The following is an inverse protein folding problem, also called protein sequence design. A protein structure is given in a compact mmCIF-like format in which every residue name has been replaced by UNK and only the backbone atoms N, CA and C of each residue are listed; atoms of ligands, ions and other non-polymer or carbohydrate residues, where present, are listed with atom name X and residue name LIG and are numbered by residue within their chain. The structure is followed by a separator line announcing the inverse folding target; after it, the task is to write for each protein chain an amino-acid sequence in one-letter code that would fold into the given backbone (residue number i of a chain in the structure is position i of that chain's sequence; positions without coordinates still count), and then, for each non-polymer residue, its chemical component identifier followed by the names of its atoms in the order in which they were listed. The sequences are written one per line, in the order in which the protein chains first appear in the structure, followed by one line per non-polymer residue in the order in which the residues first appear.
data_IF_800520518324
#
_entry.id   IF_800520518324
#
_cell.length_a   1.000
_cell.length_b   1.000
_cell.length_c   1.000
_cell.angle_alpha   90.00
_cell.angle_beta   90.00
_cell.angle_gamma   90.00
#
_symmetry.space_group_name_H-M   'P 1'
#
loop_
_entity.id
_entity.type
_entity.pdbx_description
1 polymer ?
#
# COMPACT_ATOMS: atom_id res chain seq x y z
N UNK A 1 2.42 -46.56 -1.10
CA UNK A 1 3.87 -46.11 -0.93
C UNK A 1 4.27 -45.08 -1.60
N UNK A 2 5.41 -44.09 -1.27
CA UNK A 2 5.06 -42.98 -2.22
C UNK A 2 7.12 -42.66 -2.53
N UNK A 3 7.40 -42.12 -3.22
CA UNK A 3 9.13 -42.35 -3.88
C UNK A 3 9.05 -40.77 -3.21
N UNK A 4 10.15 -40.43 -2.55
CA UNK A 4 10.41 -39.34 -2.23
C UNK A 4 11.23 -38.72 -3.38
N UNK A 5 10.82 -37.94 -3.72
CA UNK A 5 11.45 -37.19 -4.94
C UNK A 5 11.88 -36.35 -5.05
N UNK A 6 13.39 -35.93 -5.57
CA UNK A 6 13.87 -34.99 -5.61
C UNK A 6 13.80 -33.79 -6.13
N UNK A 7 12.87 -33.14 -6.24
CA UNK A 7 11.92 -32.16 -6.29
C UNK A 7 11.17 -31.63 -5.28
N UNK A 8 11.96 -30.67 -4.51
CA UNK A 8 11.12 -29.80 -4.19
C UNK A 8 10.45 -29.19 -4.74
N UNK A 9 8.89 -29.64 -5.25
CA UNK A 9 7.48 -28.64 -5.28
C UNK A 9 8.07 -27.43 -4.25
N UNK A 10 9.28 -26.55 -4.45
CA UNK A 10 9.73 -25.66 -3.17
C UNK A 10 8.05 -25.17 -3.05
N UNK A 11 7.64 -25.28 -1.81
CA UNK A 11 6.75 -24.95 -0.62
C UNK A 11 7.04 -23.57 -0.66
N UNK A 12 7.23 -22.61 -1.64
CA UNK A 12 7.18 -21.24 -1.79
C UNK A 12 5.77 -20.95 -0.41
N UNK A 13 6.49 -20.08 0.70
CA UNK A 13 5.88 -19.53 1.99
C UNK A 13 4.92 -18.74 0.99
N UNK A 14 3.41 -19.03 0.87
CA UNK A 14 2.29 -18.20 0.75
C UNK A 14 2.23 -17.37 1.94
N UNK A 15 2.00 -15.71 1.51
CA UNK A 15 1.42 -14.53 1.99
C UNK A 15 0.04 -14.32 1.82
N UNK A 16 -0.68 -13.71 2.99
CA UNK A 16 -1.78 -13.02 2.48
C UNK A 16 -1.52 -11.82 2.56
N UNK A 17 -2.08 -10.91 1.56
CA UNK A 17 -1.47 -9.81 1.03
C UNK A 17 -2.78 -8.56 0.98
N UNK A 18 -2.89 -7.71 1.21
CA UNK A 18 -3.72 -6.76 0.53
C UNK A 18 -2.77 -5.62 -0.38
N UNK A 19 -3.68 -5.23 -1.49
CA UNK A 19 -3.28 -4.30 -2.65
C UNK A 19 -3.22 -3.12 -2.41
N UNK A 20 -2.61 -2.30 -2.56
CA UNK A 20 -2.45 -0.99 -2.21
C UNK A 20 -2.43 0.12 -3.50
N UNK A 21 -2.65 1.40 -4.00
CA UNK A 21 -1.86 2.08 -4.04
C UNK A 21 -1.05 2.72 -4.15
N UNK A 22 -0.03 3.48 -4.96
CA UNK A 22 1.16 3.60 -4.50
C UNK A 22 1.00 5.18 -3.36
N UNK A 23 0.07 5.92 -3.06
CA UNK A 23 -0.83 6.61 -2.05
C UNK A 23 -1.80 7.19 -2.43
N UNK A 24 -2.43 7.62 -0.98
CA UNK A 24 -3.67 7.72 -0.68
C UNK A 24 -3.58 9.40 0.19
N UNK A 25 -4.11 10.35 -0.69
CA UNK A 25 -3.77 11.30 -0.47
C UNK A 25 -5.54 11.33 -0.12
N UNK A 26 -5.23 12.27 1.29
CA UNK A 26 -6.80 13.04 1.63
C UNK A 26 -6.93 14.06 1.54
N UNK A 27 -8.00 14.67 0.76
CA UNK A 27 -8.17 15.85 0.48
C UNK A 27 -9.43 16.44 1.27
N UNK A 28 -9.47 18.15 1.95
CA UNK A 28 -9.89 18.90 2.49
C UNK A 28 -10.11 19.78 2.08
N UNK A 29 -11.23 20.93 2.83
CA UNK A 29 -10.98 22.31 2.70
C UNK A 29 -10.26 22.93 3.51
N UNK A 30 -9.75 24.33 3.56
CA UNK A 30 -9.37 25.40 4.44
C UNK A 30 -10.13 25.60 5.12
N UNK A 31 -11.25 26.02 4.25
CA UNK A 31 -12.67 26.89 5.07
C UNK A 31 -13.78 25.87 5.49
N UNK A 32 -14.57 26.57 6.01
CA UNK A 32 -16.24 26.29 6.55
C UNK A 32 -16.76 26.55 5.23
N UNK A 33 -17.50 25.48 4.91
CA UNK A 33 -18.70 26.06 3.87
C UNK A 33 -19.78 24.82 3.53
N UNK A 34 -20.71 25.02 2.69
CA UNK A 34 -21.44 24.15 2.27
C UNK A 34 -21.20 23.96 1.13
N UNK A 35 -21.19 22.73 0.69
CA UNK A 35 -21.30 21.91 -0.89
C UNK A 35 -21.80 22.31 -1.60
N UNK A 36 -21.46 23.63 -2.65
CA UNK A 36 -22.61 23.65 -3.66
C UNK A 36 -22.27 22.98 -4.93
N UNK A 37 -21.13 22.34 -5.63
CA UNK A 37 -20.78 21.43 -6.41
C UNK A 37 -19.89 20.76 -6.21
N UNK A 38 -20.49 19.47 -6.79
CA UNK A 38 -19.80 18.77 -6.56
C UNK A 38 -19.11 18.00 -7.71
N UNK A 39 -18.32 17.75 -8.59
CA UNK A 39 -17.86 17.73 -10.16
C UNK A 39 -17.57 16.27 -9.99
N UNK A 40 -16.91 15.61 -9.30
CA UNK A 40 -16.60 14.10 -9.51
C UNK A 40 -17.01 13.31 -8.83
N UNK A 41 -16.85 11.46 -8.99
CA UNK A 41 -17.37 10.98 -8.80
C UNK A 41 -16.23 9.67 -8.23
N UNK A 42 -16.87 8.16 -7.54
CA UNK A 42 -16.17 7.49 -6.96
C UNK A 42 -15.72 6.65 -8.43
N UNK A 43 -14.47 6.58 -8.76
CA UNK A 43 -13.46 5.69 -9.73
C UNK A 43 -13.35 6.43 -10.91
N UNK A 44 -13.68 7.98 -11.12
CA UNK A 44 -13.05 8.99 -11.70
C UNK A 44 -11.87 9.27 -12.10
N UNK A 45 -10.96 9.34 -13.17
CA UNK A 45 -9.70 10.05 -13.34
C UNK A 45 -9.28 11.22 -13.41
N UNK A 46 -8.91 11.65 -12.46
CA UNK A 46 -8.66 13.55 -11.76
C UNK A 46 -7.03 13.60 -12.53
N UNK A 47 -7.05 14.90 -13.54
CA UNK A 47 -5.57 15.96 -13.91
C UNK A 47 -5.23 16.45 -12.49
N UNK A 48 -3.86 17.08 -12.46
CA UNK A 48 -3.94 18.37 -11.20
C UNK A 48 -4.47 19.23 -11.80
N UNK A 49 -4.58 20.33 -10.74
CA UNK A 49 -5.07 21.08 -10.81
C UNK A 49 -6.78 21.17 -11.28
N UNK A 50 -7.22 19.74 -11.25
CA UNK A 50 -9.17 19.57 -11.64
C UNK A 50 -9.67 20.08 -10.66
N UNK A 51 -10.90 20.63 -11.15
CA UNK A 51 -11.83 21.53 -9.65
C UNK A 51 -12.40 19.88 -9.52
N UNK A 52 -12.51 19.72 -8.13
CA UNK A 52 -13.18 18.48 -7.63
C UNK A 52 -14.80 18.78 -6.76
N UNK A 53 -14.71 20.09 -6.16
CA UNK A 53 -15.68 20.43 -5.35
C UNK A 53 -15.52 21.69 -5.18
N UNK A 54 -16.67 22.68 -4.81
CA UNK A 54 -16.96 24.16 -4.30
C UNK A 54 -17.53 23.94 -3.01
N UNK A 55 -17.40 24.83 -2.18
CA UNK A 55 -18.58 25.37 -1.69
C UNK A 55 -18.71 26.90 -1.76
N UNK A 56 -19.40 27.20 -0.99
CA UNK A 56 -20.41 28.50 -0.93
C UNK A 56 -19.05 29.61 -0.56
N UNK A 57 -19.15 30.27 -1.65
CA UNK A 57 -17.74 31.33 -1.73
C UNK A 57 -18.48 32.94 -1.84
N UNK A 58 -20.07 33.21 -0.91
CA UNK A 58 -20.66 34.19 -1.57
C UNK A 58 -19.87 35.14 -0.21
N UNK A 59 -19.60 34.98 0.53
CA UNK A 59 -18.80 36.11 1.77
C UNK A 59 -17.31 36.34 1.51
N UNK A 60 -16.48 35.32 0.91
CA UNK A 60 -15.56 35.45 0.19
C UNK A 60 -15.54 36.55 -1.11
N UNK A 61 -16.57 36.27 -2.01
CA UNK A 61 -16.42 37.26 -2.93
C UNK A 61 -16.79 38.62 -2.27
N UNK A 62 -17.51 38.87 -1.47
CA UNK A 62 -17.87 40.45 -1.39
C UNK A 62 -16.67 40.95 -0.40
N UNK A 63 -15.73 40.02 0.55
CA UNK A 63 -14.96 40.63 0.85
C UNK A 63 -13.37 40.78 0.11
N UNK A 64 -13.78 40.29 -1.48
CA UNK A 64 -12.44 40.42 -2.28
C UNK A 64 -12.77 41.84 -2.72
N UNK A 65 -14.16 41.61 -3.17
CA UNK A 65 -14.46 43.08 -3.61
C UNK A 65 -14.43 44.51 -2.89
N UNK A 66 -14.88 44.09 -1.68
CA UNK A 66 -14.03 45.23 -0.89
C UNK A 66 -12.74 45.86 -0.50
N UNK A 67 -12.11 44.80 -0.97
CA UNK A 67 -10.60 44.85 -0.65
C UNK A 67 -10.02 45.07 -1.68
N UNK A 68 -10.82 44.87 -3.36
CA UNK A 68 -10.25 45.51 -4.70
C UNK A 68 -10.24 46.75 -4.65
N UNK A 69 -11.92 47.37 -4.21
CA UNK A 69 -12.12 48.46 -4.20
C UNK A 69 -10.93 49.81 -3.07
N UNK A 70 -10.82 49.30 -2.24
CA UNK A 70 -9.58 49.91 -1.16
C UNK A 70 -8.68 49.78 -1.77
N UNK A 71 -8.13 48.84 -2.61
CA UNK A 71 -6.79 49.23 -3.09
C UNK A 71 -6.85 49.73 -4.26
N UNK A 72 -7.65 49.93 -5.45
CA UNK A 72 -8.10 50.75 -6.46
C UNK A 72 -7.66 52.25 -5.78
N UNK A 73 -8.36 52.39 -4.80
CA UNK A 73 -8.40 53.92 -3.71
C UNK A 73 -6.92 54.32 -3.37
N UNK A 74 -5.64 53.43 -3.04
CA UNK A 74 -4.88 53.36 -2.35
C UNK A 74 -3.85 53.68 -3.71
N UNK A 75 -3.97 52.57 -4.57
CA UNK A 75 -3.58 53.26 -5.78
C UNK A 75 -3.42 54.49 -6.49
N UNK A 76 -4.70 54.53 -6.35
CA UNK A 76 -4.96 56.39 -7.18
C UNK A 76 -4.28 57.06 -6.60
N UNK A 77 -4.48 57.17 -5.16
CA UNK A 77 -3.51 58.45 -4.15
C UNK A 77 -1.91 57.76 -4.34
N UNK A 78 -1.39 56.84 -4.51
CA UNK A 78 -0.10 56.73 -4.70
C UNK A 78 0.49 57.01 -6.41
N UNK A 79 -0.06 56.96 -7.61
CA UNK A 79 -0.06 57.34 -8.95
C UNK A 79 -0.35 59.20 -8.60
N UNK A 80 -1.33 59.28 -7.89
CA UNK A 80 -1.36 61.03 -7.60
C UNK A 80 -0.06 61.54 -7.20
N UNK A 81 0.47 60.83 -5.87
CA UNK A 81 1.58 61.73 -4.71
C UNK A 81 2.31 61.31 -5.62
N UNK A 82 3.04 60.37 -6.21
CA UNK A 82 4.21 60.00 -6.62
C UNK A 82 4.91 61.38 -7.57
N UNK A 83 4.68 61.83 -8.76
CA UNK A 83 5.47 62.65 -9.65
C UNK A 83 5.07 63.61 -8.56
N UNK A 84 4.82 63.98 -7.65
CA UNK A 84 4.85 65.66 -6.99
C UNK A 84 5.49 65.41 -5.72
N UNK A 85 5.80 64.22 -4.79
CA UNK A 85 7.02 63.84 -4.32
C UNK A 85 8.26 63.52 -5.09
N UNK A 86 8.38 63.56 -6.79
CA UNK A 86 9.53 63.16 -7.85
C UNK A 86 9.96 64.52 -7.61
N UNK A 87 9.30 65.49 -7.60
CA UNK A 87 9.48 67.00 -7.98
C UNK A 87 9.99 67.56 -7.03
N UNK A 88 9.92 67.01 -5.54
CA UNK A 88 10.26 67.56 -4.18
C UNK A 88 9.10 68.30 -3.22
N UNK A 89 7.91 68.45 -3.72
CA UNK A 89 7.11 69.22 -3.20
C UNK A 89 6.35 68.60 -1.69
N UNK A 90 6.09 67.28 -2.28
CA UNK A 90 5.78 66.47 -0.74
C UNK A 90 7.03 65.82 0.25
N UNK A 91 6.26 65.82 1.42
CA UNK A 91 7.28 65.82 2.78
C UNK A 91 7.44 64.04 2.07
N UNK A 92 8.46 63.45 2.63
CA UNK A 92 9.00 62.12 2.83
C UNK A 92 8.35 61.51 3.57
N UNK A 93 7.60 61.74 5.02
CA UNK A 93 6.98 61.60 5.77
C UNK A 93 5.35 60.95 5.27
N UNK A 94 4.92 61.71 4.43
CA UNK A 94 3.65 61.92 3.56
C UNK A 94 3.88 60.97 2.05
N UNK A 95 4.85 60.83 1.44
CA UNK A 95 4.97 59.51 1.13
C UNK A 95 5.31 58.49 1.18
N UNK A 96 6.17 58.35 2.72
CA UNK A 96 6.01 57.13 3.25
C UNK A 96 3.94 56.37 4.06
N UNK A 97 3.64 57.19 4.01
CA UNK A 97 2.24 57.25 4.43
C UNK A 97 1.55 56.29 3.42
N UNK A 98 1.38 57.65 1.76
CA UNK A 98 1.18 56.74 1.09
C UNK A 98 1.23 55.27 0.29
N UNK A 99 2.69 55.07 0.37
CA UNK A 99 3.06 53.92 0.12
C UNK A 99 2.93 52.64 1.24
N UNK A 100 3.04 53.15 2.74
CA UNK A 100 2.18 52.34 3.58
C UNK A 100 1.06 51.27 3.16
N UNK A 101 0.20 52.87 3.32
CA UNK A 101 -1.81 52.60 2.53
C UNK A 101 -1.58 51.74 1.26
N UNK A 102 -0.68 51.55 0.56
CA UNK A 102 -0.88 50.66 -0.81
C UNK A 102 -0.54 49.69 -0.68
N UNK A 103 0.23 49.62 0.26
CA UNK A 103 1.28 48.02 0.49
C UNK A 103 0.33 47.18 1.66
N UNK A 104 -0.42 47.98 1.99
CA UNK A 104 -1.33 47.58 3.23
C UNK A 104 -2.81 46.76 2.50
N UNK A 105 -3.21 47.89 2.04
CA UNK A 105 -4.39 47.46 0.66
C UNK A 105 -4.11 46.21 -0.16
N UNK A 106 -2.91 46.06 -0.32
CA UNK A 106 -2.76 45.45 -1.65
C UNK A 106 -2.39 43.60 -0.83
N UNK A 107 -2.03 43.73 0.21
CA UNK A 107 -1.64 42.72 1.42
C UNK A 107 -3.07 42.16 1.68
N UNK A 108 -4.23 43.36 2.51
CA UNK A 108 -5.21 42.59 2.05
C UNK A 108 -6.21 42.53 1.39
N UNK A 109 -6.15 42.89 -0.32
CA UNK A 109 -6.23 41.76 -1.24
C UNK A 109 -6.02 40.65 -1.41
N UNK A 110 -4.86 40.04 -1.33
CA UNK A 110 -3.97 38.89 -1.72
C UNK A 110 -4.59 38.57 -1.01
N UNK A 111 -5.07 38.03 0.53
CA UNK A 111 -5.97 37.84 1.70
C UNK A 111 -7.09 37.45 1.66
N UNK A 112 -7.85 38.26 0.47
CA UNK A 112 -9.42 38.09 0.42
C UNK A 112 -9.31 37.58 -0.56
N UNK A 113 -8.15 37.78 -1.79
CA UNK A 113 -8.40 36.25 -3.11
C UNK A 113 -7.73 34.67 -2.53
N UNK A 114 -7.21 34.90 -1.40
CA UNK A 114 -6.68 34.07 -1.44
C UNK A 114 -8.11 32.64 -0.53
N UNK A 115 -9.16 33.78 0.16
CA UNK A 115 -10.00 33.21 0.79
C UNK A 115 -10.93 32.64 -0.42
N UNK A 116 -10.91 33.04 -1.40
CA UNK A 116 -12.11 33.05 -2.59
C UNK A 116 -11.56 31.25 -2.99
N UNK A 117 -10.11 31.78 -3.85
CA UNK A 117 -9.49 29.74 -3.66
C UNK A 117 -9.36 29.12 -2.34
N UNK A 118 -9.64 29.14 -1.12
CA UNK A 118 -9.76 28.52 -0.39
C UNK A 118 -11.01 27.80 -0.47
N UNK A 119 -12.17 28.04 -0.92
CA UNK A 119 -13.73 27.90 -1.10
C UNK A 119 -13.23 26.37 -2.35
N UNK A 120 -12.66 26.10 -3.47
CA UNK A 120 -12.58 25.65 -3.88
C UNK A 120 -11.36 24.61 -3.97
N UNK A 121 -12.17 23.33 -4.14
CA UNK A 121 -10.95 21.94 -3.55
C UNK A 121 -10.39 21.46 -5.10
N UNK A 122 -8.97 21.66 -5.59
CA UNK A 122 -8.97 21.09 -6.80
C UNK A 122 -7.80 19.86 -6.53
N UNK A 123 -7.61 19.00 -7.41
CA UNK A 123 -6.89 17.97 -7.15
C UNK A 123 -5.36 18.38 -7.37
N UNK A 124 -4.27 17.77 -6.35
CA UNK A 124 -2.69 18.76 -6.01
C UNK A 124 -2.02 17.73 -6.98
N UNK A 125 -2.50 16.47 -7.59
CA UNK A 125 -1.57 15.55 -8.08
C UNK A 125 -2.56 14.39 -9.09
N UNK A 126 -2.59 14.55 -10.98
CA UNK A 126 -3.22 13.39 -11.63
C UNK A 126 -3.98 12.51 -10.28
N UNK A 127 -4.81 11.54 -10.68
CA UNK A 127 -5.05 10.38 -9.95
C UNK A 127 -6.36 9.95 -10.06
N UNK A 128 -6.69 9.11 -9.35
CA UNK A 128 -8.31 8.11 -9.70
C UNK A 128 -8.93 8.86 -8.18
N UNK A 129 -10.09 8.69 -8.37
CA UNK A 129 -10.92 9.20 -6.67
C UNK A 129 -11.56 8.12 -6.21
N UNK A 130 -10.59 7.44 -5.16
CA UNK A 130 -10.91 6.84 -4.12
C UNK A 130 -12.45 6.85 -3.77
N UNK A 131 -12.82 7.64 -2.64
CA UNK A 131 -13.82 7.65 -1.72
C UNK A 131 -14.58 9.49 -1.88
N UNK A 132 -15.97 9.88 -1.64
CA UNK A 132 -15.95 11.07 -1.66
C UNK A 132 -16.86 11.04 -0.33
N UNK A 133 -16.94 11.31 0.47
CA UNK A 133 -17.49 11.57 1.84
C UNK A 133 -18.56 12.58 2.21
N UNK A 134 -18.88 13.52 1.00
CA UNK A 134 -19.58 14.72 1.40
C UNK A 134 -21.07 14.79 0.19
N UNK A 135 -21.48 14.92 0.24
CA UNK A 135 -23.01 15.36 -1.00
C UNK A 135 -23.19 16.73 -1.04
N UNK A 136 -23.91 16.78 -1.91
CA UNK A 136 -24.41 18.48 -2.35
C UNK A 136 -25.03 18.79 -1.31
N UNK A 137 -24.79 20.09 -0.81
CA UNK A 137 -25.85 20.76 0.17
C UNK A 137 -25.33 21.01 1.55
N UNK A 138 -24.11 19.32 1.51
CA UNK A 138 -24.24 19.24 3.24
C UNK A 138 -22.73 20.07 3.50
N UNK A 139 -22.80 20.86 5.11
CA UNK A 139 -21.22 21.57 5.46
C UNK A 139 -20.26 20.75 5.80
N UNK A 140 -19.48 21.29 5.05
CA UNK A 140 -17.95 20.88 5.76
C UNK A 140 -17.34 21.77 6.65
N UNK A 141 -16.15 21.25 7.64
CA UNK A 141 -15.34 21.85 8.41
C UNK A 141 -14.00 21.67 7.95
N UNK A 142 -13.57 23.10 8.44
CA UNK A 142 -11.81 23.08 8.11
C UNK A 142 -11.24 21.78 8.32
N UNK A 143 -10.64 21.21 7.37
CA UNK A 143 -9.27 20.48 7.48
C UNK A 143 -10.05 18.77 7.23
N UNK A 144 -11.08 18.97 7.34
CA UNK A 144 -12.32 17.29 7.33
C UNK A 144 -12.02 16.62 6.03
N UNK A 145 -11.66 15.40 5.78
CA UNK A 145 -11.42 14.64 4.67
C UNK A 145 -13.02 14.65 3.88
N UNK A 146 -12.88 15.31 2.73
CA UNK A 146 -13.91 14.91 1.97
C UNK A 146 -14.30 14.54 0.59
N UNK A 147 -12.75 13.97 0.06
CA UNK A 147 -11.84 13.37 -0.72
C UNK A 147 -10.85 12.46 -0.80
N UNK A 148 -11.19 11.20 -1.32
CA UNK A 148 -9.95 10.30 -0.82
C UNK A 148 -9.03 10.46 -2.76
N UNK A 149 -7.76 10.60 -3.01
CA UNK A 149 -7.21 10.94 -4.46
C UNK A 149 -6.37 9.59 -4.06
N UNK A 150 -6.40 8.62 -5.12
CA UNK A 150 -5.61 7.68 -5.06
C UNK A 150 -4.40 7.64 -5.91
N UNK A 151 -3.39 7.69 -6.24
CA UNK A 151 -1.86 8.11 -7.11
C UNK A 151 -2.33 6.22 -7.44
N UNK A 152 -2.57 5.37 -8.28
CA UNK A 152 -2.59 4.30 -9.32
C UNK A 152 -1.83 4.18 -9.82
N UNK A 153 -0.73 5.04 -10.30
CA UNK A 153 0.65 4.89 -11.25
C UNK A 153 1.35 3.62 -11.06
N UNK A 154 1.38 3.50 -10.02
CA UNK A 154 1.93 2.17 -9.32
C UNK A 154 0.97 1.18 -8.32
N UNK A 155 0.91 -0.17 -7.95
CA UNK A 155 0.23 -1.13 -7.32
C UNK A 155 1.91 -1.44 -6.14
N UNK A 156 1.04 -1.67 -4.87
CA UNK A 156 2.05 -2.54 -4.23
C UNK A 156 0.75 -3.26 -3.35
N UNK A 157 1.86 -4.62 -2.92
CA UNK A 157 0.98 -5.61 -1.90
C UNK A 157 1.62 -5.54 -0.94
N UNK A 158 0.94 -5.48 0.11
CA UNK A 158 1.47 -5.56 1.50
C UNK A 158 0.80 -7.03 2.40
N UNK A 159 1.56 -7.40 2.66
CA UNK A 159 1.85 -8.61 3.46
C UNK A 159 2.35 -8.72 4.49
N UNK A 160 1.89 -9.82 5.78
CA UNK A 160 2.63 -9.90 7.04
C UNK A 160 3.49 -11.25 6.54
N UNK A 161 5.32 -11.02 7.36
CA UNK A 161 6.07 -12.38 7.15
C UNK A 161 6.15 -12.60 8.74
N UNK A 162 6.12 -13.90 8.96
CA UNK A 162 5.99 -14.27 10.61
C UNK A 162 8.00 -14.02 11.20
N UNK A 163 7.78 -13.83 12.29
CA UNK A 163 9.27 -13.90 12.46
C UNK A 163 10.56 -14.29 12.40
N UNK A 164 9.85 -15.88 12.32
CA UNK A 164 10.80 -17.11 11.78
C UNK A 164 11.32 -17.03 10.64
N UNK A 165 10.76 -16.16 9.58
CA UNK A 165 10.60 -16.27 8.20
C UNK A 165 11.48 -14.81 7.51
N UNK A 166 11.19 -13.93 8.37
CA UNK A 166 11.84 -12.61 8.12
C UNK A 166 13.31 -12.60 7.60
N UNK A 167 14.38 -13.01 8.49
CA UNK A 167 15.71 -13.39 8.01
C UNK A 167 16.25 -13.58 6.93
N UNK A 168 14.89 -14.40 5.83
CA UNK A 168 15.69 -14.65 4.88
C UNK A 168 14.56 -13.59 3.89
N UNK A 169 14.05 -12.56 4.09
CA UNK A 169 13.40 -11.89 2.91
C UNK A 169 14.56 -10.52 2.41
N UNK A 170 14.38 -10.17 1.82
CA UNK A 170 15.60 -8.90 1.40
C UNK A 170 14.71 -7.87 0.28
N UNK A 171 14.99 -7.32 0.89
CA UNK A 171 14.97 -5.64 -0.50
C UNK A 171 15.20 -6.15 -1.86
N UNK A 172 14.43 -6.56 -3.06
CA UNK A 172 14.72 -7.15 -4.35
C UNK A 172 14.05 -8.22 -4.56
N UNK A 173 13.66 -9.16 -3.63
CA UNK A 173 13.16 -10.22 -3.98
C UNK A 173 12.15 -10.30 -4.35
N UNK A 174 12.10 -11.14 -5.66
CA UNK A 174 10.94 -11.39 -6.28
C UNK A 174 10.08 -12.44 -6.34
N UNK A 175 9.03 -12.33 -6.98
CA UNK A 175 8.14 -13.31 -6.47
C UNK A 175 6.59 -13.08 -7.20
N UNK A 176 5.53 -14.07 -6.93
CA UNK A 176 4.57 -13.66 -7.98
C UNK A 176 3.40 -14.04 -7.13
N UNK A 177 2.67 -12.93 -7.38
CA UNK A 177 1.10 -12.51 -6.86
C UNK A 177 -0.50 -13.33 -7.00
N UNK A 178 -0.59 -14.16 -6.44
CA UNK A 178 -2.12 -14.59 -7.09
C UNK A 178 -3.27 -13.61 -6.43
N UNK A 179 -4.29 -13.32 -7.29
CA UNK A 179 -5.35 -12.89 -7.21
C UNK A 179 -6.83 -13.38 -7.80
N UNK A 180 -7.21 -14.48 -6.74
CA UNK A 180 -8.60 -15.42 -7.35
C UNK A 180 -9.45 -14.38 -7.59
N UNK A 181 -9.73 -13.15 -7.32
CA UNK A 181 -10.98 -12.41 -8.14
C UNK A 181 -10.79 -12.34 -9.45
N UNK A 182 -9.59 -11.93 -9.81
CA UNK A 182 -9.47 -11.57 -11.27
C UNK A 182 -8.53 -13.24 -12.43
N UNK A 183 -8.41 -14.32 -11.44
CA UNK A 183 -7.80 -15.48 -12.30
C UNK A 183 -6.47 -15.69 -12.94
N UNK A 184 -5.72 -14.43 -12.43
CA UNK A 184 -4.32 -13.86 -12.40
C UNK A 184 -3.92 -14.94 -11.59
N UNK A 185 -2.62 -15.49 -12.12
CA UNK A 185 -2.14 -16.62 -11.07
C UNK A 185 -0.84 -15.93 -10.92
N UNK A 186 -0.06 -15.08 -11.64
CA UNK A 186 1.28 -15.35 -11.74
C UNK A 186 1.60 -13.52 -11.94
N UNK A 187 1.05 -12.31 -11.43
CA UNK A 187 1.38 -11.42 -11.30
C UNK A 187 2.63 -10.83 -10.49
N UNK A 188 3.94 -10.30 -11.53
CA UNK A 188 5.06 -10.50 -10.74
C UNK A 188 5.17 -8.87 -10.09
N UNK A 189 5.88 -9.94 -8.80
CA UNK A 189 6.04 -8.32 -7.75
C UNK A 189 7.61 -8.39 -7.82
N UNK A 190 7.76 -7.60 -6.69
CA UNK A 190 9.19 -6.92 -6.48
C UNK A 190 9.39 -6.39 -4.90
N UNK A 191 9.74 -7.27 -3.80
CA UNK A 191 9.98 -6.58 -2.27
C UNK A 191 10.64 -5.40 -2.54
N UNK A 192 10.44 -4.19 -1.70
CA UNK A 192 10.76 -2.74 -2.13
C UNK A 192 11.07 -2.17 -0.69
N UNK A 193 10.25 -2.71 0.35
CA UNK A 193 10.40 -2.22 2.00
C UNK A 193 10.15 -3.49 2.67
N UNK A 194 10.65 -3.73 3.64
CA UNK A 194 10.82 -4.35 4.44
C UNK A 194 10.67 -3.49 6.13
N UNK A 195 9.96 -3.78 7.00
CA UNK A 195 9.47 -3.64 8.37
C UNK A 195 10.78 -3.98 8.88
N UNK A 196 11.12 -2.87 10.23
CA UNK A 196 11.98 -3.11 11.05
C UNK A 196 11.15 -3.39 12.47
N UNK A 197 9.88 -3.49 12.53
CA UNK A 197 9.15 -3.55 13.66
C UNK A 197 8.23 -4.79 13.18
N UNK A 198 8.00 -5.52 14.08
CA UNK A 198 7.19 -6.55 14.57
C UNK A 198 5.61 -6.03 15.01
N UNK A 199 4.57 -6.34 14.42
CA UNK A 199 3.23 -5.81 14.85
C UNK A 199 2.79 -6.80 15.80
N UNK A 200 2.67 -5.85 17.18
CA UNK A 200 2.43 -6.98 18.52
C UNK A 200 1.38 -7.90 18.66
N UNK A 201 0.29 -7.77 18.00
CA UNK A 201 -1.01 -8.91 17.69
C UNK A 201 -0.58 -10.21 17.01
N UNK A 202 -0.27 -9.73 15.75
CA UNK A 202 0.37 -10.75 14.37
C UNK A 202 1.45 -11.30 14.53
N UNK A 203 2.07 -11.16 15.62
CA UNK A 203 3.77 -11.42 15.21
C UNK A 203 4.40 -11.20 14.14
N UNK A 204 4.01 -10.76 13.10
CA UNK A 204 4.28 -10.41 11.70
C UNK A 204 5.22 -9.16 11.41
N UNK A 205 6.18 -9.44 10.25
CA UNK A 205 7.13 -8.07 10.21
C UNK A 205 6.11 -7.48 8.30
N UNK A 206 5.83 -6.53 8.34
CA UNK A 206 5.03 -5.94 7.29
C UNK A 206 6.10 -6.06 6.05
N UNK A 207 5.94 -6.72 5.30
CA UNK A 207 6.42 -6.77 3.62
C UNK A 207 5.93 -5.46 2.73
N UNK A 208 6.56 -4.91 1.74
CA UNK A 208 5.68 -3.73 0.63
C UNK A 208 6.40 -4.85 -0.60
N UNK A 209 5.65 -5.46 -1.64
CA UNK A 209 6.16 -5.11 -2.62
C UNK A 209 5.43 -4.91 -3.99
N UNK A 210 6.18 -4.37 -5.05
CA UNK A 210 5.57 -3.61 -5.83
C UNK A 210 5.49 -4.35 -7.03
N UNK A 211 3.81 -4.14 -7.55
CA UNK A 211 3.13 -5.22 -8.57
C UNK A 211 4.18 -4.68 -10.11
N UNK A 212 4.18 -5.46 -10.69
CA UNK A 212 4.50 -5.37 -12.41
C UNK A 212 3.09 -5.08 -12.67
N UNK A 213 3.15 -4.50 -13.87
CA UNK A 213 2.26 -3.39 -14.84
C UNK A 213 0.64 -4.87 -14.57
N UNK A 214 -0.78 -4.39 -14.25
CA UNK A 214 -1.80 -4.68 -14.62
C UNK A 214 -2.93 -4.07 -14.79
N UNK A 215 -3.43 -3.90 -15.67
CA UNK A 215 -4.97 -2.97 -15.61
C UNK A 215 -5.89 -4.06 -14.60
N UNK A 216 -5.90 -4.92 -14.32
CA UNK A 216 -7.37 -5.44 -13.82
C UNK A 216 -6.96 -5.32 -12.28
N UNK A 217 -6.31 -4.52 -11.54
CA UNK A 217 -5.89 -5.14 -9.93
C UNK A 217 -6.43 -3.35 -9.59
N UNK A 218 -7.27 -3.33 -8.65
CA UNK A 218 -7.95 -2.69 -7.73
C UNK A 218 -7.52 -2.49 -6.00
N UNK A 219 -7.33 -1.23 -5.89
CA UNK A 219 -6.75 -1.02 -4.40
C UNK A 219 -7.83 -2.16 -3.59
N UNK A 220 -7.45 -2.36 -2.31
CA UNK A 220 -7.85 -3.22 -1.33
C UNK A 220 -8.44 -4.66 -1.96
N UNK A 221 -8.27 -5.25 -2.91
CA UNK A 221 -8.05 -6.85 -3.61
C UNK A 221 -7.53 -7.51 -2.38
N UNK A 222 -7.57 -8.88 -2.38
CA UNK A 222 -6.57 -9.76 -1.16
C UNK A 222 -5.81 -10.52 -2.34
N UNK A 223 -4.68 -10.68 -1.97
CA UNK A 223 -4.08 -11.98 -3.06
C UNK A 223 -3.03 -12.74 -2.00
N UNK A 224 -2.58 -13.59 -2.64
CA UNK A 224 -1.53 -14.47 -2.12
C UNK A 224 -0.29 -14.45 -2.59
N UNK A 225 1.14 -13.77 -1.93
CA UNK A 225 2.12 -13.64 -2.47
C UNK A 225 2.89 -14.73 -2.04
N UNK A 226 3.53 -15.31 -2.98
CA UNK A 226 4.39 -16.41 -3.16
C UNK A 226 6.42 -16.00 -3.33
N UNK A 227 6.98 -15.63 -2.78
CA UNK A 227 8.58 -15.22 -2.97
C UNK A 227 9.56 -16.42 -3.62
N UNK A 228 10.24 -16.00 -4.56
CA UNK A 228 11.12 -17.07 -4.94
C UNK A 228 11.70 -17.05 -4.31
N UNK A 229 12.53 -16.44 -3.51
CA UNK A 229 13.77 -17.07 -2.74
C UNK A 229 13.57 -18.01 -1.28
N UNK A 230 12.44 -18.60 -1.20
CA UNK A 230 12.06 -19.44 -0.38
C UNK A 230 11.96 -20.44 -0.94
N UNK A 231 12.48 -21.26 -2.40
CA UNK A 231 12.15 -22.22 -2.57
C UNK A 231 13.23 -23.22 -1.70
N UNK A 232 12.83 -24.03 -0.59
CA UNK A 232 13.68 -24.48 0.15
C UNK A 232 13.69 -25.86 -0.31
N UNK A 233 14.95 -25.94 -1.00
CA UNK A 233 15.57 -27.84 -1.28
C UNK A 233 15.34 -28.14 0.03
N UNK A 234 14.24 -29.83 0.05
CA UNK A 234 14.41 -30.56 0.59
C UNK A 234 13.50 -31.53 0.46
N UNK A 235 13.75 -32.90 1.14
CA UNK A 235 12.92 -33.92 0.69
C UNK A 235 11.30 -33.87 1.79
N UNK A 236 10.33 -33.79 0.86
CA UNK A 236 8.78 -33.89 1.70
C UNK A 236 8.34 -34.63 1.59
N UNK A 237 7.94 -35.44 2.71
CA UNK A 237 7.36 -36.96 2.82
C UNK A 237 6.04 -36.53 3.89
N UNK A 238 4.76 -37.19 3.05
CA UNK A 238 3.75 -36.98 3.72
C UNK A 238 3.54 -37.42 5.19
N UNK A 239 2.79 -36.21 6.05
CA UNK A 239 2.89 -36.39 7.68
C UNK A 239 2.19 -37.73 7.72
N UNK A 240 1.58 -38.79 7.22
CA UNK A 240 1.30 -39.67 7.45
C UNK A 240 2.26 -40.68 7.69
N UNK A 241 3.31 -40.53 6.72
CA UNK A 241 4.49 -41.54 6.70
C UNK A 241 5.44 -41.63 8.29
N UNK A 242 5.11 -39.73 8.73
CA UNK A 242 6.32 -40.27 9.91
C UNK A 242 5.63 -40.17 11.29
N UNK A 243 5.78 -41.10 12.08
CA UNK A 243 5.92 -41.78 13.05
C UNK A 243 6.81 -41.66 14.60
N UNK A 244 5.95 -41.18 15.31
CA UNK A 244 6.67 -41.04 17.13
C UNK A 244 6.79 -42.70 17.66
N UNK A 245 8.53 -42.68 17.40
CA UNK A 245 8.47 -43.68 18.43
C UNK A 245 9.49 -43.80 19.37
N UNK A 246 9.65 -43.75 20.53
CA UNK A 246 10.42 -43.71 21.65
C UNK A 246 11.05 -41.77 21.66
N UNK A 247 10.05 -40.69 21.44
CA UNK A 247 10.14 -39.69 21.16
C UNK A 247 11.24 -39.15 19.92
N UNK A 248 11.30 -40.17 18.96
CA UNK A 248 12.59 -39.66 17.65
C UNK A 248 11.11 -40.19 16.32
N UNK A 249 10.86 -38.86 15.39
CA UNK A 249 10.25 -39.28 14.62
C UNK A 249 11.15 -40.32 13.45
N UNK A 250 10.34 -40.96 13.16
CA UNK A 250 10.95 -42.05 12.41
C UNK A 250 10.00 -42.60 10.94
N UNK A 251 10.50 -42.92 9.84
CA UNK A 251 9.81 -43.44 8.62
C UNK A 251 10.19 -44.84 8.52
N UNK A 252 9.21 -45.51 7.68
CA UNK A 252 9.76 -46.93 7.18
C UNK A 252 10.00 -46.85 5.42
N UNK A 253 11.37 -46.78 5.35
CA UNK A 253 11.82 -46.90 4.00
C UNK A 253 11.84 -48.29 3.57
N UNK A 254 11.39 -48.83 2.20
CA UNK A 254 11.59 -49.97 1.63
C UNK A 254 12.85 -49.96 0.56
N UNK A 255 13.87 -50.82 0.98
CA UNK A 255 15.13 -51.14 0.25
C UNK A 255 14.96 -52.49 -0.34
N UNK A 256 15.06 -53.04 -1.21
CA UNK A 256 15.07 -54.02 -1.56
C UNK A 256 14.45 -54.95 -1.46
N UNK A 257 12.82 -55.23 -1.29
CA UNK A 257 11.68 -55.05 -0.90
C UNK A 257 11.70 -55.50 0.63
N UNK A 258 12.33 -54.81 1.48
CA UNK A 258 11.99 -55.10 2.86
C UNK A 258 12.14 -53.74 3.33
N UNK A 259 11.14 -54.01 4.38
CA UNK A 259 10.98 -52.39 5.07
C UNK A 259 11.64 -52.01 6.30
N UNK A 260 13.30 -51.26 6.26
CA UNK A 260 13.87 -50.80 7.54
C UNK A 260 13.19 -49.41 7.92
N UNK A 261 13.22 -49.32 9.49
CA UNK A 261 12.79 -48.14 10.23
C UNK A 261 14.03 -47.18 10.05
N UNK A 262 13.80 -45.92 9.89
CA UNK A 262 14.90 -45.07 9.78
C UNK A 262 14.47 -44.10 10.50
N UNK A 263 14.93 -43.33 11.68
CA UNK A 263 15.23 -42.54 12.08
C UNK A 263 15.39 -40.78 11.34
N UNK A 264 14.63 -39.82 11.24
CA UNK A 264 14.92 -38.57 10.52
C UNK A 264 14.39 -37.52 11.25
N UNK A 265 15.26 -36.39 11.00
CA UNK A 265 15.09 -34.96 11.61
C UNK A 265 14.09 -34.19 10.51
N UNK A 266 13.30 -34.09 12.06
CA UNK A 266 11.69 -33.21 11.01
C UNK A 266 12.54 -31.64 10.89
N UNK A 267 12.33 -31.06 10.08
CA UNK A 267 12.00 -29.57 9.43
C UNK A 267 10.85 -28.98 9.04
N UNK A 268 10.86 -28.06 8.80
CA UNK A 268 9.18 -27.14 8.64
C UNK A 268 8.34 -27.89 8.17
N UNK A 269 6.76 -27.67 8.50
CA UNK A 269 6.08 -28.23 8.41
C UNK A 269 5.26 -27.57 7.34
N UNK A 270 4.67 -28.20 5.85
CA UNK A 270 4.15 -27.65 4.58
C UNK A 270 3.03 -28.31 4.05
N UNK A 271 2.41 -27.41 3.30
CA UNK A 271 0.90 -27.59 2.99
C UNK A 271 0.55 -29.46 2.46
N UNK A 272 1.91 -30.18 1.82
CA UNK A 272 1.53 -31.16 1.52
C UNK A 272 1.89 -32.48 2.20
N UNK A 273 2.84 -32.34 3.48
CA UNK A 273 3.27 -33.00 4.58
C UNK A 273 4.73 -32.15 5.29
N UNK A 274 5.68 -32.86 5.70
CA UNK A 274 6.50 -32.56 6.61
C UNK A 274 7.90 -32.56 5.89
N UNK A 275 8.85 -31.55 6.10
CA UNK A 275 10.30 -31.80 5.31
C UNK A 275 10.72 -32.39 6.21
N UNK A 276 11.82 -33.07 5.97
CA UNK A 276 12.69 -33.66 6.27
C UNK A 276 14.77 -33.42 6.00
N UNK A 277 14.94 -32.88 7.49
CA UNK A 277 16.55 -31.83 6.96
C UNK A 277 16.91 -34.04 7.11
N UNK A 278 17.36 -34.40 7.43
CA UNK A 278 18.55 -35.36 7.79
C UNK A 278 17.48 -36.70 7.95
N UNK A 279 18.02 -37.61 7.13
CA UNK A 279 17.97 -39.23 7.12
C UNK A 279 16.94 -39.94 6.08
N UNK A 280 16.99 -39.21 5.21
CA UNK A 280 16.17 -39.13 3.37
C UNK A 280 17.17 -39.40 2.73
N UNK A 281 16.87 -40.07 1.90
CA UNK A 281 17.77 -39.66 0.09
C UNK A 281 16.65 -39.26 -0.85
N UNK A 282 16.71 -38.59 -2.00
CA UNK A 282 16.18 -38.60 -2.57
C UNK A 282 16.15 -39.93 -3.60
N UNK A 283 14.97 -40.37 -4.07
CA UNK A 283 14.47 -41.81 -4.43
C UNK A 283 14.38 -42.38 -4.00
N UNK A 284 14.21 -42.66 -2.15
CA UNK A 284 14.19 -43.25 -1.26
C UNK A 284 12.62 -43.69 -1.05
N UNK A 285 11.86 -44.74 -0.98
CA UNK A 285 10.68 -45.10 -1.08
C UNK A 285 9.88 -45.14 0.31
N UNK A 286 9.18 -44.37 0.61
CA UNK A 286 8.45 -44.50 1.51
C UNK A 286 7.09 -44.94 2.09
N UNK A 287 6.75 -45.59 3.19
CA UNK A 287 5.47 -46.62 3.46
C UNK A 287 4.67 -45.22 3.72
N UNK A 288 3.31 -45.00 3.38
CA UNK A 288 2.18 -44.14 3.77
C UNK A 288 1.17 -45.03 4.25
N UNK A 289 0.87 -46.03 3.90
CA UNK A 289 -0.38 -47.04 4.48
C UNK A 289 0.69 -48.59 4.76
N UNK A 290 -0.34 -49.37 5.75
CA UNK A 290 0.08 -50.81 5.80
C UNK A 290 1.19 -50.49 7.66
N UNK A 291 1.42 -49.73 7.71
CA UNK A 291 2.65 -49.57 8.41
C UNK A 291 2.37 -50.42 9.83
N UNK A 292 1.49 -50.36 10.12
CA UNK A 292 0.89 -50.93 11.50
C UNK A 292 1.11 -52.49 11.55
N UNK A 293 1.29 -53.02 10.26
CA UNK A 293 2.24 -54.86 10.50
C UNK A 293 3.42 -54.93 10.54
N UNK A 294 4.35 -53.96 10.32
CA UNK A 294 5.71 -53.44 9.80
C UNK A 294 7.00 -53.53 11.16
N UNK A 295 7.27 -54.44 11.08
CA UNK A 295 8.82 -54.65 11.97
C UNK A 295 9.89 -54.00 11.02
N UNK A 296 11.19 -54.56 11.80
CA UNK A 296 12.27 -54.06 10.97
C UNK A 296 12.92 -55.51 10.10
N UNK A 297 13.02 -55.33 9.07
CA UNK A 297 13.30 -55.93 7.79
C UNK A 297 12.42 -57.16 7.45
N UNK A 298 10.91 -56.41 7.91
CA UNK A 298 10.04 -56.86 7.12
C UNK A 298 9.74 -57.49 5.59
N UNK A 299 9.42 -58.27 5.18
CA UNK A 299 9.50 -58.33 3.75
C UNK A 299 8.03 -57.80 3.56
N UNK A 300 7.89 -56.62 2.32
CA UNK A 300 7.05 -55.63 1.45
C UNK A 300 6.50 -56.41 0.13
N UNK A 301 5.51 -56.34 -0.33
CA UNK A 301 5.20 -56.99 -1.53
C UNK A 301 4.47 -55.48 -1.76
N UNK A 302 3.85 -55.24 -3.18
CA UNK A 302 3.47 -53.71 -3.57
C UNK A 302 3.11 -53.66 -5.26
#
# INVERSE_FOLDING_TARGET
MVTVGSKADGHACSYAGRLEARSVTPLGLQTAGRVTELLVRPGESVRAGQVLLRVDNTQALHALEAAEATLRQAQDAYDRVRPVHDSGVVSDIKWVEVETRLNQARSAFESAEQLVKQCTLTAPTAGVIGQVKVELGQSVLPSETVIELLDVSTYYVRFGVPESEIAGVHIGDRGRLRIAAIGDDRIPVKVVERGMKANALSHTYEVRAQLGRSEAVLPGMIGDVTLDSRMVDGLIVPTECVRLMKDQPTVWVVRDSVAVRRPVKLGAYVNSGVMVDSGLQAGDRVVVEGYQKLYNNAPVRY
#
